data_IF_362712523207
#
_entry.id   IF_362712523207
#
_cell.length_a   1.000
_cell.length_b   1.000
_cell.length_c   1.000
_cell.angle_alpha   90.00
_cell.angle_beta   90.00
_cell.angle_gamma   90.00
#
_symmetry.space_group_name_H-M   'P 1'
#
loop_
_entity.id
_entity.type
_entity.pdbx_description
1 polymer ?
#
# COMPACT_ATOMS: atom_id res chain seq x y z
N UNK A 1 36.42 -16.47 -2.21
CA UNK A 1 34.89 -16.77 -3.11
C UNK A 1 35.07 -15.30 -3.97
N UNK A 2 35.21 -15.52 -5.55
CA UNK A 2 35.17 -14.88 -6.40
C UNK A 2 33.74 -14.12 -6.67
N UNK A 3 33.66 -12.65 -6.77
CA UNK A 3 32.41 -12.54 -7.14
C UNK A 3 32.24 -12.99 -8.61
N UNK A 4 30.37 -13.22 -8.42
CA UNK A 4 30.35 -14.43 -9.66
C UNK A 4 29.36 -13.55 -10.46
N UNK A 5 30.02 -11.97 -10.26
CA UNK A 5 28.62 -11.10 -10.69
C UNK A 5 29.60 -10.05 -11.66
N UNK A 6 30.12 -10.61 -13.15
CA UNK A 6 31.44 -10.14 -14.15
C UNK A 6 29.75 -9.15 -14.65
N UNK A 7 29.77 -7.81 -14.55
CA UNK A 7 28.54 -7.03 -15.04
C UNK A 7 28.75 -6.67 -16.72
N UNK A 8 29.91 -7.30 -17.27
CA UNK A 8 30.75 -7.01 -18.38
C UNK A 8 29.96 -8.00 -19.30
N UNK A 9 29.27 -8.90 -18.77
CA UNK A 9 28.17 -10.25 -19.07
C UNK A 9 26.91 -9.55 -19.96
N UNK A 10 26.96 -8.44 -18.93
CA UNK A 10 24.91 -7.69 -19.20
C UNK A 10 25.48 -7.39 -20.85
N UNK A 11 26.01 -7.15 -21.53
CA UNK A 11 26.19 -6.94 -23.63
C UNK A 11 25.28 -7.79 -23.88
N UNK A 12 25.70 -9.31 -23.69
CA UNK A 12 24.53 -10.30 -24.38
C UNK A 12 23.85 -10.34 -24.07
N UNK A 13 22.55 -10.05 -24.96
CA UNK A 13 20.82 -10.00 -24.88
C UNK A 13 20.38 -11.67 -24.65
N UNK A 14 21.07 -12.54 -24.78
CA UNK A 14 20.82 -14.13 -24.05
C UNK A 14 21.21 -14.63 -22.73
N UNK A 15 22.64 -14.07 -22.91
CA UNK A 15 23.04 -14.39 -21.21
C UNK A 15 22.33 -13.46 -20.07
N UNK A 16 22.02 -11.89 -20.47
CA UNK A 16 21.09 -11.38 -19.99
C UNK A 16 19.71 -12.08 -19.36
N UNK A 17 18.91 -12.72 -21.04
CA UNK A 17 17.70 -13.47 -20.23
C UNK A 17 18.03 -14.45 -19.47
N UNK A 18 18.96 -15.42 -19.50
CA UNK A 18 18.82 -15.92 -18.61
C UNK A 18 19.05 -15.62 -17.48
N UNK A 19 20.42 -14.99 -16.65
CA UNK A 19 20.05 -14.01 -15.60
C UNK A 19 18.83 -13.44 -15.11
N UNK A 20 18.16 -12.94 -15.84
CA UNK A 20 16.85 -12.13 -15.69
C UNK A 20 15.75 -13.17 -15.29
N UNK A 21 16.05 -14.52 -15.68
CA UNK A 21 15.24 -15.63 -15.81
C UNK A 21 15.69 -16.53 -13.85
N UNK A 22 16.72 -16.81 -13.69
CA UNK A 22 17.04 -17.22 -12.35
C UNK A 22 16.82 -16.14 -11.55
N UNK A 23 17.11 -14.95 -11.64
CA UNK A 23 16.51 -14.40 -10.95
C UNK A 23 15.46 -13.74 -10.48
N UNK A 24 14.56 -13.77 -11.69
CA UNK A 24 12.77 -12.94 -11.03
C UNK A 24 12.35 -14.19 -11.83
N UNK A 25 12.59 -15.22 -12.13
CA UNK A 25 11.76 -16.52 -13.30
C UNK A 25 11.55 -15.67 -14.65
N UNK A 26 10.35 -16.21 -15.74
CA UNK A 26 10.52 -15.93 -16.82
C UNK A 26 9.70 -15.00 -16.83
N UNK A 27 10.37 -14.10 -17.74
CA UNK A 27 9.82 -12.54 -18.23
C UNK A 27 8.49 -12.45 -18.86
N UNK A 28 7.87 -13.63 -19.51
CA UNK A 28 6.70 -13.90 -20.12
C UNK A 28 5.26 -14.13 -18.82
N UNK A 29 5.91 -14.70 -17.81
CA UNK A 29 4.92 -14.88 -16.97
C UNK A 29 4.66 -13.26 -15.73
N UNK A 30 5.79 -12.36 -15.73
CA UNK A 30 5.97 -10.89 -14.94
C UNK A 30 5.29 -10.18 -15.82
N UNK A 31 5.19 -10.39 -17.10
CA UNK A 31 4.50 -9.41 -18.27
C UNK A 31 2.91 -9.99 -18.01
N UNK A 32 2.76 -11.14 -18.08
CA UNK A 32 1.33 -11.68 -18.07
C UNK A 32 0.78 -11.26 -16.74
N UNK A 33 1.27 -11.02 -15.56
CA UNK A 33 0.60 -10.68 -13.86
C UNK A 33 0.52 -9.41 -13.92
N UNK A 34 1.19 -8.20 -14.99
CA UNK A 34 1.38 -7.24 -15.31
C UNK A 34 0.10 -6.73 -15.41
N UNK A 35 -0.43 -7.48 -17.28
CA UNK A 35 -1.86 -7.41 -17.32
C UNK A 35 -2.59 -8.08 -16.76
N UNK A 36 -3.10 -8.55 -15.84
CA UNK A 36 -3.89 -8.87 -15.14
C UNK A 36 -4.77 -7.83 -14.83
N UNK A 37 -6.29 -7.79 -15.08
CA UNK A 37 -6.99 -6.51 -14.86
C UNK A 37 -7.17 -6.73 -13.53
N UNK A 38 -7.04 -5.42 -12.91
CA UNK A 38 -7.62 -5.35 -11.99
C UNK A 38 -8.92 -5.71 -10.99
N UNK A 39 -8.99 -6.44 -9.51
CA UNK A 39 -10.05 -6.98 -9.25
C UNK A 39 -11.13 -5.69 -9.33
N UNK A 40 -12.74 -5.89 -9.54
CA UNK A 40 -13.51 -5.16 -10.03
C UNK A 40 -13.92 -4.64 -7.86
N UNK A 41 -13.16 -3.24 -7.67
CA UNK A 41 -13.59 -2.38 -6.78
C UNK A 41 -14.76 -2.36 -6.12
N UNK A 42 -15.33 -3.25 -5.25
CA UNK A 42 -16.64 -3.12 -4.32
C UNK A 42 -17.32 -1.85 -4.60
N UNK A 43 -18.00 -1.59 -5.50
CA UNK A 43 -19.10 -0.43 -5.46
C UNK A 43 -19.27 -0.59 -3.77
N UNK A 44 -19.05 0.61 -3.01
CA UNK A 44 -19.79 0.54 -1.55
C UNK A 44 -20.94 0.25 -1.85
N UNK A 45 -22.21 -0.84 -1.88
CA UNK A 45 -23.13 -0.44 -1.73
C UNK A 45 -24.03 0.03 -1.04
N UNK A 46 -24.94 1.07 -1.49
CA UNK A 46 -25.45 2.17 -1.14
C UNK A 46 -25.59 2.03 0.12
N UNK A 47 -25.13 2.85 1.01
CA UNK A 47 -25.03 3.49 2.23
C UNK A 47 -26.06 4.21 3.00
N UNK A 48 -27.06 3.20 2.79
CA UNK A 48 -28.23 4.19 3.57
C UNK A 48 -27.67 4.45 5.02
N UNK A 49 -27.30 6.30 5.45
CA UNK A 49 -26.50 6.75 6.10
C UNK A 49 -26.93 5.77 7.29
N UNK A 50 -26.80 5.14 8.50
CA UNK A 50 -27.18 4.62 9.23
C UNK A 50 -27.32 5.98 10.54
N UNK A 51 -28.69 6.03 10.50
CA UNK A 51 -29.17 6.85 11.59
C UNK A 51 -28.79 6.89 13.27
N UNK A 52 -28.01 5.21 14.04
CA UNK A 52 -27.41 5.59 14.88
C UNK A 52 -26.08 5.79 14.64
N UNK A 53 -25.30 5.78 13.89
CA UNK A 53 -24.20 6.81 13.36
C UNK A 53 -24.14 8.54 13.60
N UNK A 54 -25.23 8.80 13.47
CA UNK A 54 -25.44 10.29 13.18
C UNK A 54 -25.31 10.61 14.44
N UNK A 55 -26.18 10.03 15.54
CA UNK A 55 -26.48 9.77 16.94
C UNK A 55 -25.10 9.92 17.49
N UNK A 56 -23.89 8.87 17.31
CA UNK A 56 -22.87 9.01 18.34
C UNK A 56 -21.91 9.64 17.37
N UNK A 57 -22.01 10.31 16.36
CA UNK A 57 -21.41 11.67 16.05
C UNK A 57 -21.56 13.23 17.02
N UNK A 58 -22.58 12.91 17.20
CA UNK A 58 -23.33 14.40 18.44
C UNK A 58 -22.38 14.00 19.52
N UNK A 59 -22.71 13.20 19.77
CA UNK A 59 -21.86 12.86 21.26
C UNK A 59 -20.71 12.98 21.28
N UNK A 60 -19.97 12.48 20.02
CA UNK A 60 -18.48 13.07 20.24
C UNK A 60 -18.06 14.07 20.02
N UNK A 61 -18.20 14.83 19.83
CA UNK A 61 -18.66 16.51 19.13
C UNK A 61 -18.95 17.65 20.64
N UNK A 62 -19.81 16.62 21.51
CA UNK A 62 -19.82 17.21 22.51
C UNK A 62 -18.87 17.06 23.59
N UNK A 63 -18.43 15.57 23.36
CA UNK A 63 -17.58 15.39 24.50
C UNK A 63 -15.73 16.19 24.21
N UNK A 64 -15.47 16.11 22.98
CA UNK A 64 -14.69 17.30 22.25
C UNK A 64 -14.84 18.52 22.73
N UNK A 65 -16.16 19.15 22.67
CA UNK A 65 -15.97 20.54 23.09
C UNK A 65 -16.37 20.72 24.56
N UNK A 66 -16.57 19.75 25.62
CA UNK A 66 -16.49 19.55 26.75
C UNK A 66 -15.26 19.02 27.46
N UNK A 67 -14.22 18.71 26.54
CA UNK A 67 -12.98 18.53 26.96
C UNK A 67 -12.13 19.62 27.59
N UNK A 68 -12.16 19.59 29.08
CA UNK A 68 -11.47 20.52 29.71
C UNK A 68 -10.22 20.38 29.42
N UNK A 69 -9.53 21.68 28.76
CA UNK A 69 -8.03 22.11 28.11
C UNK A 69 -7.06 21.51 29.73
N UNK A 70 -6.24 20.66 29.53
CA UNK A 70 -5.33 20.77 30.41
C UNK A 70 -4.70 21.94 30.72
N UNK A 71 -4.89 22.78 32.00
CA UNK A 71 -4.17 23.92 32.59
C UNK A 71 -2.86 23.99 31.87
N UNK A 72 -2.40 25.03 31.55
CA UNK A 72 -1.17 25.37 31.46
C UNK A 72 0.21 25.39 32.68
N UNK A 73 0.83 23.85 32.41
CA UNK A 73 1.66 23.83 33.71
C UNK A 73 2.60 25.31 34.14
N UNK A 74 2.60 25.37 35.33
CA UNK A 74 2.85 26.69 35.30
C UNK A 74 4.68 26.65 35.69
N UNK A 75 5.27 27.53 34.29
CA UNK A 75 6.57 27.24 34.16
C UNK A 75 7.14 28.07 35.26
N UNK A 76 8.44 27.02 35.99
CA UNK A 76 8.81 27.07 37.27
C UNK A 76 9.89 28.25 37.05
#
# INVERSE_FOLDING_TARGET
MPATYNTDGAEDPDLYAQLMTERYGPLRLILAERNRPAPPRQARANLTPDPRAAEHRHQLLEALNNRPQPDPEPAA
#
